data_IF_199598953825
#
_entry.id   IF_199598953825
#
_cell.length_a   1.000
_cell.length_b   1.000
_cell.length_c   1.000
_cell.angle_alpha   90.00
_cell.angle_beta   90.00
_cell.angle_gamma   90.00
#
_symmetry.space_group_name_H-M   'P 1'
#
loop_
_entity.id
_entity.type
_entity.pdbx_description
1 polymer ?
#
# COMPACT_ATOMS: atom_id res chain seq x y z
N UNK A 1 -12.56 9.58 -3.67
CA UNK A 1 -11.54 10.18 -3.76
C UNK A 1 -11.89 10.87 -4.35
N UNK A 2 -12.69 11.72 -5.62
CA UNK A 2 -13.36 12.82 -6.67
C UNK A 2 -14.14 13.44 -5.77
N UNK A 3 -15.05 13.47 -4.58
CA UNK A 3 -16.07 14.02 -4.04
C UNK A 3 -14.88 14.71 -2.68
N UNK A 4 -13.84 13.96 -2.31
CA UNK A 4 -13.09 14.16 -0.79
C UNK A 4 -11.84 15.85 -1.79
N UNK A 5 -11.61 15.25 -2.82
CA UNK A 5 -10.91 16.61 -3.60
C UNK A 5 -11.89 17.61 -4.19
N UNK A 6 -12.93 17.42 -4.38
CA UNK A 6 -13.93 18.26 -4.84
C UNK A 6 -13.86 19.37 -3.67
N UNK A 7 -14.69 18.53 -1.92
CA UNK A 7 -14.94 18.87 -1.02
C UNK A 7 -13.60 19.89 -0.17
N UNK A 8 -12.36 19.43 -0.72
CA UNK A 8 -11.21 20.01 0.16
C UNK A 8 -11.05 21.42 -0.49
N UNK A 9 -10.87 21.40 -2.34
CA UNK A 9 -11.33 22.31 -2.66
C UNK A 9 -12.36 23.85 -2.55
N UNK A 10 -13.73 22.98 -2.18
CA UNK A 10 -14.50 24.22 -1.54
C UNK A 10 -14.68 24.61 -0.41
N UNK A 11 -13.51 24.44 0.37
CA UNK A 11 -12.98 24.45 1.92
C UNK A 11 -11.83 25.30 1.55
N UNK A 12 -11.30 25.30 0.81
CA UNK A 12 -9.83 25.93 0.41
C UNK A 12 -8.43 25.64 1.03
N UNK A 13 -8.63 23.83 1.15
CA UNK A 13 -8.09 23.10 2.05
C UNK A 13 -6.70 22.32 0.53
N UNK A 14 -5.77 21.78 0.20
CA UNK A 14 -5.26 21.32 -0.92
C UNK A 14 -5.72 20.13 -1.04
N UNK A 15 -6.05 20.01 -2.04
CA UNK A 15 -6.86 18.60 -2.89
C UNK A 15 -5.27 17.50 -3.57
N UNK A 16 -4.33 18.26 -3.59
CA UNK A 16 -3.10 17.23 -3.45
C UNK A 16 -2.20 16.58 -2.61
N UNK A 17 -2.81 17.13 -1.54
CA UNK A 17 -2.42 16.30 0.01
C UNK A 17 -2.73 14.84 0.27
N UNK A 18 -3.72 14.40 -0.63
CA UNK A 18 -4.50 13.56 -0.85
C UNK A 18 -3.17 12.02 -0.04
N UNK A 19 -3.72 11.32 0.97
CA UNK A 19 -2.82 10.15 0.96
C UNK A 19 -4.00 9.34 1.01
N UNK A 20 -4.18 8.06 0.41
CA UNK A 20 -4.74 7.02 -0.03
C UNK A 20 -4.05 5.66 1.19
N UNK A 21 -4.75 5.20 2.39
CA UNK A 21 -4.51 4.25 2.95
C UNK A 21 -4.96 2.75 2.94
N UNK A 22 -4.66 1.78 3.20
CA UNK A 22 -5.88 0.68 3.00
C UNK A 22 -5.14 -0.53 3.62
N UNK A 23 -6.04 -1.64 4.17
CA UNK A 23 -5.53 -3.20 4.64
C UNK A 23 -6.14 -4.15 4.32
N UNK A 24 -5.16 -5.14 3.64
CA UNK A 24 -5.40 -6.31 2.99
C UNK A 24 -6.27 -6.10 1.77
N UNK A 25 -7.97 -6.21 1.71
CA UNK A 25 -8.60 -5.82 0.42
C UNK A 25 -8.88 -4.55 0.25
N UNK A 26 -8.62 -3.60 1.70
CA UNK A 26 -8.39 -2.28 1.62
C UNK A 26 -7.66 -1.92 0.96
N UNK A 27 -6.23 -2.59 0.71
CA UNK A 27 -4.73 -2.16 0.53
C UNK A 27 -4.80 -2.52 -1.09
N UNK A 28 -5.73 -3.19 -1.66
CA UNK A 28 -5.86 -3.91 -2.85
C UNK A 28 -6.66 -2.87 -3.71
N UNK A 29 -7.72 -2.11 -2.79
CA UNK A 29 -8.85 -1.46 -3.61
C UNK A 29 -8.12 0.12 -3.53
N UNK A 30 -7.15 0.53 -2.77
CA UNK A 30 -5.77 2.04 -2.87
C UNK A 30 -5.46 1.99 -3.97
N UNK A 31 -4.37 0.26 -4.39
CA UNK A 31 -3.92 0.27 -5.55
C UNK A 31 -4.66 0.36 -6.83
N UNK A 32 -6.06 -0.63 -7.04
CA UNK A 32 -6.44 -0.45 -7.98
C UNK A 32 -7.33 1.14 -8.36
N UNK A 33 -7.41 1.76 -7.22
CA UNK A 33 -8.15 2.97 -7.83
C UNK A 33 -7.17 4.08 -8.21
N UNK A 34 -5.46 3.95 -7.45
CA UNK A 34 -4.34 4.50 -8.21
C UNK A 34 -4.41 4.10 -9.86
N UNK A 35 -4.18 2.93 -10.01
CA UNK A 35 -4.18 2.28 -11.19
C UNK A 35 -5.46 2.70 -12.28
N UNK A 36 -6.76 2.70 -11.34
CA UNK A 36 -8.00 3.57 -12.53
C UNK A 36 -8.18 5.29 -13.03
N UNK A 37 -7.03 5.95 -11.48
CA UNK A 37 -7.10 7.35 -11.80
C UNK A 37 -6.05 7.34 -13.26
N UNK A 38 -4.79 6.78 -12.75
CA UNK A 38 -3.65 6.97 -14.11
C UNK A 38 -4.25 6.47 -15.79
N UNK A 39 -5.47 5.67 -15.51
CA UNK A 39 -5.76 5.24 -17.13
C UNK A 39 -6.74 6.20 -17.42
N UNK A 40 -7.36 6.64 -16.50
CA UNK A 40 -8.66 7.67 -16.61
C UNK A 40 -7.63 9.23 -16.60
N UNK A 41 -6.91 9.44 -16.83
CA UNK A 41 -6.20 10.81 -17.09
C UNK A 41 -6.16 11.65 -15.73
N UNK A 42 -6.43 11.03 -14.70
CA UNK A 42 -6.27 11.68 -13.45
C UNK A 42 -5.41 12.23 -12.36
N UNK A 43 -5.62 13.68 -11.59
CA UNK A 43 -4.67 13.52 -10.84
C UNK A 43 -4.80 12.79 -9.63
N UNK A 44 -3.22 11.93 -9.67
CA UNK A 44 -3.04 11.14 -8.63
C UNK A 44 -2.91 11.32 -7.04
N UNK A 45 -3.85 10.56 -6.15
CA UNK A 45 -3.20 11.21 -4.49
C UNK A 45 -2.15 10.65 -4.65
N UNK A 46 -1.67 11.97 -3.55
CA UNK A 46 -0.04 12.26 -3.60
C UNK A 46 0.82 10.82 -3.36
N UNK A 47 -0.07 10.11 -1.86
CA UNK A 47 0.86 8.96 -1.94
C UNK A 47 -0.36 7.62 -1.58
N UNK A 48 0.34 6.44 -1.57
CA UNK A 48 -0.34 5.08 -0.70
C UNK A 48 0.01 4.55 -0.02
N UNK A 49 -0.35 4.15 0.99
CA UNK A 49 -0.12 3.28 2.14
C UNK A 49 -0.64 2.06 2.08
N UNK A 50 0.06 0.95 1.65
CA UNK A 50 -0.52 -0.63 1.51
C UNK A 50 -0.66 -1.22 2.89
N UNK A 51 -1.19 -1.95 3.49
CA UNK A 51 -0.91 -2.89 4.56
C UNK A 51 -1.04 -3.95 4.19
N UNK A 52 -0.13 -4.74 4.42
CA UNK A 52 -0.64 -6.01 3.79
C UNK A 52 -1.47 -6.63 2.56
N UNK A 53 -1.00 -5.93 1.32
CA UNK A 53 -2.06 -5.56 0.27
C UNK A 53 -2.25 -7.14 -0.27
N UNK A 54 -3.82 -7.45 -1.11
CA UNK A 54 -4.08 -8.45 -1.93
C UNK A 54 -3.83 -7.95 -2.82
N UNK A 55 -2.89 -8.63 -3.93
CA UNK A 55 -2.19 -7.51 -5.20
C UNK A 55 -2.04 -8.78 -6.18
N UNK A 56 -2.60 -9.99 -6.37
CA UNK A 56 -2.30 -10.89 -6.97
C UNK A 56 -3.87 -11.90 -7.02
N UNK A 57 -3.94 -12.91 -7.59
CA UNK A 57 -4.99 -13.89 -8.13
C UNK A 57 -5.70 -15.34 -8.11
N UNK A 58 -4.17 -15.55 -7.65
CA UNK A 58 -3.98 -17.07 -7.85
C UNK A 58 -3.64 -17.48 -6.04
N UNK A 59 -4.02 -18.14 -5.65
CA UNK A 59 -4.07 -18.58 -3.96
C UNK A 59 -4.59 -20.23 -4.19
N UNK A 60 -3.78 -20.68 -5.44
CA UNK A 60 -3.56 -22.57 -5.21
C UNK A 60 -2.32 -22.81 -4.70
N UNK A 61 -2.34 -24.16 -4.82
CA UNK A 61 -1.33 -24.86 -4.94
C UNK A 61 0.04 -24.70 -6.37
N UNK A 62 -0.49 -23.56 -7.38
CA UNK A 62 -0.02 -23.54 -8.61
C UNK A 62 0.66 -22.14 -8.38
N UNK A 63 0.27 -21.29 -7.57
CA UNK A 63 0.51 -19.88 -6.97
C UNK A 63 2.11 -19.55 -7.32
N UNK A 64 2.32 -19.08 -7.88
CA UNK A 64 3.78 -18.24 -8.12
C UNK A 64 4.94 -17.96 -7.15
N UNK A 65 4.01 -17.78 -5.62
CA UNK A 65 4.15 -16.84 -4.77
C UNK A 65 4.20 -17.69 -3.76
N UNK A 66 5.79 -18.34 -3.20
CA UNK A 66 5.86 -19.15 -2.49
C UNK A 66 4.57 -19.01 -0.63
N UNK A 67 5.02 -18.21 -0.43
CA UNK A 67 3.96 -17.71 0.49
C UNK A 67 2.74 -18.04 1.18
N UNK A 68 2.21 -18.00 -0.36
CA UNK A 68 1.03 -18.81 -0.50
C UNK A 68 0.72 -20.41 0.03
N UNK A 69 1.99 -21.24 -0.23
CA UNK A 69 1.76 -22.24 0.17
C UNK A 69 2.57 -22.41 1.83
N UNK A 70 3.69 -22.12 1.92
CA UNK A 70 4.50 -21.92 3.16
C UNK A 70 3.44 -21.09 4.54
N UNK A 71 2.94 -20.31 4.00
CA UNK A 71 1.92 -19.87 5.06
C UNK A 71 0.31 -19.85 5.00
N UNK A 72 0.02 -20.67 4.08
CA UNK A 72 -1.85 -20.62 3.58
C UNK A 72 -2.33 -21.61 4.33
N UNK A 73 -1.93 -21.74 5.49
CA UNK A 73 -2.57 -22.76 6.28
C UNK A 73 -2.05 -22.51 7.78
N UNK A 74 -2.69 -23.13 9.06
CA UNK A 74 -2.99 -23.31 10.76
C UNK A 74 -2.57 -21.10 11.00
N UNK A 75 -3.00 -20.68 9.78
CA UNK A 75 -2.50 -18.86 10.61
C UNK A 75 -4.14 -18.05 10.03
N UNK A 76 -4.58 -17.15 10.85
CA UNK A 76 -5.50 -16.27 10.60
C UNK A 76 -6.31 -16.08 8.93
N UNK A 77 -5.24 -15.74 8.47
CA UNK A 77 -5.59 -16.03 6.88
C UNK A 77 -5.07 -16.72 6.34
N UNK A 78 -5.94 -18.15 5.07
CA UNK A 78 -4.85 -19.26 4.58
C UNK A 78 -5.61 -18.96 3.50
N UNK A 79 -5.01 -19.45 2.57
CA UNK A 79 -5.60 -19.21 0.87
C UNK A 79 -6.50 -19.98 0.71
N UNK A 80 -7.30 -20.98 1.27
CA UNK A 80 -8.59 -21.47 1.10
C UNK A 80 -9.59 -19.93 1.40
N UNK A 81 -9.05 -19.57 2.38
CA UNK A 81 -10.05 -18.51 2.81
C UNK A 81 -10.53 -17.02 1.70
N UNK A 82 -8.72 -17.07 1.18
CA UNK A 82 -8.54 -15.98 0.08
C UNK A 82 -9.26 -16.36 -0.79
N UNK A 83 -9.21 -17.75 -1.22
CA UNK A 83 -10.09 -18.18 -2.52
C UNK A 83 -11.52 -18.03 -2.19
N UNK A 84 -12.34 -18.03 -1.59
CA UNK A 84 -13.58 -18.30 -1.12
C UNK A 84 -13.82 -16.55 -1.28
N UNK A 85 -12.95 -15.83 -0.86
CA UNK A 85 -13.40 -14.54 -0.58
C UNK A 85 -13.05 -13.73 -2.36
N UNK A 86 -12.17 -13.92 -3.26
CA UNK A 86 -11.52 -13.97 -4.21
C UNK A 86 -13.37 -14.48 -5.50
N UNK A 87 -13.89 -15.75 -4.91
CA UNK A 87 -14.52 -16.15 -5.60
C UNK A 87 -16.17 -15.37 -5.05
N UNK A 88 -15.80 -15.06 -3.91
CA UNK A 88 -17.61 -13.62 -3.66
C UNK A 88 -17.21 -12.12 -4.15
N UNK A 89 -15.74 -11.93 -4.15
CA UNK A 89 -15.65 -10.78 -4.87
C UNK A 89 -15.81 -10.88 -6.60
N UNK A 90 -15.47 -11.58 -6.83
CA UNK A 90 -14.87 -11.83 -8.67
C UNK A 90 -15.51 -13.02 -9.32
N UNK A 91 -16.72 -13.50 -9.14
CA UNK A 91 -17.06 -14.91 -9.01
C UNK A 91 -16.40 -15.19 -10.82
N UNK A 92 -16.61 -14.56 -11.74
CA UNK A 92 -15.54 -14.89 -13.19
C UNK A 92 -14.63 -15.02 -12.68
N UNK A 93 -13.73 -15.87 -13.15
CA UNK A 93 -12.49 -16.58 -13.26
C UNK A 93 -11.20 -15.71 -14.29
N UNK A 94 -12.09 -15.05 -15.09
CA UNK A 94 -11.48 -14.62 -16.53
C UNK A 94 -11.37 -12.89 -15.81
N UNK A 95 -12.35 -12.49 -15.06
CA UNK A 95 -12.03 -11.14 -14.45
C UNK A 95 -11.30 -10.93 -13.56
N UNK A 96 -10.61 -11.92 -13.03
CA UNK A 96 -9.55 -11.91 -11.56
C UNK A 96 -8.64 -11.55 -11.75
N UNK A 97 -7.58 -11.38 -13.66
CA UNK A 97 -6.53 -11.21 -13.91
C UNK A 97 -6.79 -9.66 -14.66
N UNK A 98 -7.97 -9.40 -13.66
CA UNK A 98 -7.50 -7.76 -14.04
C UNK A 98 -7.06 -7.04 -13.79
N UNK A 99 -6.20 -6.18 -13.98
CA UNK A 99 -5.79 -5.08 -13.01
C UNK A 99 -6.05 -4.11 -11.77
N UNK A 100 -7.70 -4.15 -11.85
CA UNK A 100 -8.33 -3.70 -10.87
C UNK A 100 -8.82 -4.73 -9.89
N UNK A 101 -8.70 -6.11 -9.92
CA UNK A 101 -8.54 -7.39 -8.93
C UNK A 101 -7.41 -7.49 -8.82
N UNK A 102 -6.05 -7.77 -9.71
CA UNK A 102 -5.13 -8.21 -8.91
C UNK A 102 -3.94 -6.88 -9.64
N UNK A 103 -3.96 -6.25 -9.04
CA UNK A 103 -2.78 -4.75 -9.32
C UNK A 103 -1.64 -5.01 -10.01
N UNK A 104 -1.16 -6.13 -9.21
CA UNK A 104 0.54 -6.56 -9.44
C UNK A 104 0.55 -7.42 -11.11
N UNK A 105 -0.09 -7.53 -11.93
CA UNK A 105 -0.88 -7.86 -13.27
C UNK A 105 -1.04 -6.27 -14.14
N UNK A 106 -0.81 -5.36 -14.00
CA UNK A 106 -0.68 -4.10 -14.39
C UNK A 106 0.69 -3.79 -14.99
N UNK A 107 0.58 -3.76 -16.62
CA UNK A 107 1.49 -3.75 -18.17
C UNK A 107 2.15 -2.45 -17.16
N UNK A 108 1.74 -1.19 -17.25
CA UNK A 108 2.12 -0.53 -16.52
C UNK A 108 1.71 0.55 -15.55
N UNK A 109 2.95 0.31 -14.45
CA UNK A 109 2.99 1.45 -13.55
C UNK A 109 3.65 2.63 -13.36
N UNK A 110 4.62 3.28 -14.37
CA UNK A 110 4.69 4.54 -14.35
C UNK A 110 3.39 5.59 -13.49
N UNK A 111 4.15 6.73 -13.36
CA UNK A 111 3.63 7.83 -12.91
C UNK A 111 2.37 7.24 -11.34
N UNK A 112 2.58 6.06 -11.01
CA UNK A 112 1.76 5.83 -9.77
C UNK A 112 2.15 6.76 -8.53
N UNK A 113 1.37 6.93 -7.68
CA UNK A 113 2.21 7.99 -6.43
C UNK A 113 3.05 6.88 -5.89
N UNK A 114 3.63 8.04 -5.01
CA UNK A 114 4.92 7.06 -3.62
C UNK A 114 3.95 6.32 -2.84
N UNK A 115 4.93 4.88 -2.63
CA UNK A 115 4.27 3.78 -2.27
C UNK A 115 4.78 3.78 -0.68
N UNK A 116 3.88 3.48 0.01
CA UNK A 116 4.96 2.71 1.18
C UNK A 116 3.82 1.04 1.68
N UNK A 117 4.68 0.04 1.31
CA UNK A 117 4.14 -0.62 1.54
C UNK A 117 4.49 -1.60 2.83
N UNK A 118 3.75 -2.37 3.19
CA UNK A 118 3.78 -3.68 4.60
C UNK A 118 3.01 -4.39 4.58
N UNK A 119 4.67 -5.76 4.79
CA UNK A 119 4.09 -7.00 4.40
C UNK A 119 4.42 -7.73 6.03
N UNK A 120 3.12 -8.86 5.80
CA UNK A 120 3.28 -9.31 7.23
C UNK A 120 4.21 -11.00 6.55
N UNK A 121 5.07 -11.12 7.53
CA UNK A 121 5.82 -12.40 7.57
C UNK A 121 5.24 -13.79 7.54
N UNK A 122 4.38 -14.09 8.00
CA UNK A 122 3.31 -15.03 8.14
C UNK A 122 2.15 -15.08 8.18
N UNK A 123 1.90 -14.43 6.43
CA UNK A 123 0.97 -14.07 5.85
C UNK A 123 0.97 -14.57 4.32
N UNK A 124 0.45 -15.57 3.38
CA UNK A 124 -0.02 -15.86 2.54
C UNK A 124 0.40 -14.67 1.56
N UNK A 125 -0.34 -13.64 1.57
CA UNK A 125 0.00 -12.50 0.46
C UNK A 125 1.36 -11.72 1.00
N UNK A 126 2.35 -11.84 1.80
CA UNK A 126 3.80 -11.48 2.18
C UNK A 126 4.54 -10.89 0.67
N UNK A 127 4.42 -12.76 -0.35
CA UNK A 127 5.22 -12.39 -1.70
C UNK A 127 5.09 -11.51 -2.55
N UNK A 128 3.40 -11.77 -2.67
CA UNK A 128 2.79 -10.79 -3.85
C UNK A 128 2.69 -9.13 -3.44
N UNK A 129 2.68 -8.80 -1.90
CA UNK A 129 2.70 -7.57 -1.65
C UNK A 129 4.45 -6.92 -2.47
N UNK A 130 5.65 -7.70 -1.81
CA UNK A 130 6.45 -7.35 -2.04
C UNK A 130 7.04 -7.66 -3.54
N UNK A 131 6.19 -8.25 -4.24
CA UNK A 131 6.52 -8.58 -5.52
C UNK A 131 6.08 -7.20 -5.82
N UNK A 132 5.01 -6.81 -5.95
CA UNK A 132 4.04 -5.28 -6.52
C UNK A 132 4.80 -4.02 -5.96
N UNK A 133 5.49 -4.28 -5.08
CA UNK A 133 6.60 -2.99 -4.11
C UNK A 133 7.87 -2.77 -5.38
N UNK A 134 8.55 -4.17 -5.83
CA UNK A 134 9.46 -4.34 -6.40
C UNK A 134 8.68 -3.92 -8.19
N UNK A 135 7.71 -4.15 -8.54
CA UNK A 135 7.26 -3.82 -9.91
C UNK A 135 7.24 -2.08 -9.98
N UNK A 136 6.74 -1.29 -8.87
CA UNK A 136 6.70 0.01 -8.68
C UNK A 136 7.86 0.59 -8.73
N UNK A 137 8.85 -0.08 -7.78
CA UNK A 137 10.29 0.38 -8.10
C UNK A 137 11.00 0.24 -9.81
N UNK A 138 11.04 -0.99 -10.17
CA UNK A 138 11.26 -0.89 -11.62
C UNK A 138 10.29 -0.33 -12.55
N UNK A 139 9.31 0.25 -12.23
CA UNK A 139 8.52 1.03 -12.36
C UNK A 139 8.85 2.71 -12.96
N UNK A 140 10.03 3.13 -11.75
CA UNK A 140 10.16 4.33 -11.25
C UNK A 140 9.14 5.10 -10.23
N UNK A 141 8.62 4.06 -9.68
CA UNK A 141 7.64 4.69 -8.61
C UNK A 141 8.84 4.54 -7.13
N UNK A 142 8.85 5.90 -6.58
CA UNK A 142 9.24 5.47 -5.46
C UNK A 142 8.78 5.19 -4.40
N UNK A 143 9.25 4.23 -3.96
CA UNK A 143 8.61 2.80 -2.87
C UNK A 143 9.76 2.40 -1.93
N UNK A 144 8.82 2.16 -0.97
CA UNK A 144 9.43 1.64 0.12
C UNK A 144 8.45 0.53 0.68
N UNK A 145 9.42 -0.65 0.92
CA UNK A 145 8.71 -1.74 1.44
C UNK A 145 9.27 -2.64 2.69
N UNK A 146 8.20 -2.89 3.87
CA UNK A 146 8.68 -3.09 4.83
C UNK A 146 8.35 -4.20 5.28
N UNK A 147 8.63 -5.58 5.58
CA UNK A 147 8.27 -6.66 6.45
C UNK A 147 8.19 -6.88 7.70
N UNK A 148 7.16 -6.89 8.05
CA UNK A 148 6.56 -7.08 9.70
C UNK A 148 7.41 -8.59 10.10
N UNK A 149 8.38 -9.15 10.59
CA UNK A 149 8.87 -9.73 11.18
C UNK A 149 7.86 -10.35 11.94
N UNK A 150 7.47 -11.87 12.53
CA UNK A 150 6.34 -12.64 12.93
C UNK A 150 4.99 -11.97 13.16
N UNK A 151 4.79 -11.08 12.14
CA UNK A 151 3.27 -10.79 12.18
C UNK A 151 2.14 -11.71 11.25
N UNK A 152 1.21 -11.49 11.83
CA UNK A 152 -0.01 -12.31 11.18
C UNK A 152 -0.59 -11.28 10.12
N UNK A 153 -0.95 -11.49 9.16
CA UNK A 153 -2.49 -11.15 8.36
C UNK A 153 -3.45 -10.44 9.53
N UNK A 154 -3.27 -8.97 9.24
CA UNK A 154 -4.75 -8.02 9.65
C UNK A 154 -4.02 -7.80 11.06
N UNK A 155 -2.50 -7.40 11.13
CA UNK A 155 -1.73 -7.22 12.98
C UNK A 155 -2.21 -5.79 13.23
N UNK A 156 -2.58 -4.71 12.21
CA UNK A 156 -2.73 -3.61 12.69
C UNK A 156 -4.12 -2.98 13.23
N UNK A 157 -4.93 -4.26 13.56
CA UNK A 157 -6.19 -4.13 14.36
C UNK A 157 -6.06 -4.12 15.76
N UNK A 158 -5.12 -5.17 16.12
CA UNK A 158 -4.40 -5.18 17.48
C UNK A 158 -4.10 -4.13 18.16
N UNK A 159 -4.21 -3.90 19.98
CA UNK A 159 -4.07 -2.79 20.00
C UNK A 159 -2.45 -2.22 20.31
N UNK A 160 -2.46 -0.82 20.47
CA UNK A 160 -1.09 -0.17 20.19
C UNK A 160 0.27 -0.55 20.94
N UNK A 161 0.07 -1.20 22.09
CA UNK A 161 0.98 -2.24 23.07
C UNK A 161 1.25 -2.92 21.96
N UNK A 162 0.67 -3.86 21.19
CA UNK A 162 1.67 -4.56 20.24
C UNK A 162 2.51 -4.06 19.44
N UNK A 163 3.96 -5.04 19.55
CA UNK A 163 5.14 -4.02 18.81
C UNK A 163 5.20 -4.05 17.29
N UNK A 164 4.41 -5.06 16.34
CA UNK A 164 4.24 -4.36 14.66
C UNK A 164 3.49 -3.29 14.59
N UNK A 165 2.24 -2.88 15.32
CA UNK A 165 1.46 -2.26 15.13
C UNK A 165 2.17 -0.82 15.62
N UNK A 166 2.92 -0.48 16.63
CA UNK A 166 3.08 0.50 17.24
C UNK A 166 4.53 0.62 16.18
N UNK A 167 5.56 -0.35 15.69
CA UNK A 167 6.33 0.11 14.59
C UNK A 167 5.87 0.51 13.36
N UNK A 168 4.59 -0.41 12.57
CA UNK A 168 3.76 0.72 11.57
C UNK A 168 3.64 1.60 11.37
N UNK A 169 2.72 1.85 12.84
CA UNK A 169 2.45 3.57 12.67
C UNK A 169 3.60 4.52 13.21
N UNK A 170 4.42 4.11 13.86
CA UNK A 170 6.06 5.28 13.66
C UNK A 170 6.45 5.40 12.56
N UNK A 171 6.66 4.54 11.65
CA UNK A 171 6.99 4.22 10.15
C UNK A 171 5.98 5.33 9.48
N UNK A 172 4.91 4.99 9.76
CA UNK A 172 3.85 6.10 8.64
C UNK A 172 4.19 7.28 8.89
N UNK A 173 4.02 7.62 9.90
CA UNK A 173 3.87 8.89 10.81
C UNK A 173 5.19 9.15 10.47
N UNK A 174 6.53 8.81 10.62
CA UNK A 174 8.14 9.70 10.15
C UNK A 174 7.80 9.60 8.50
N UNK A 175 7.10 9.26 7.79
CA UNK A 175 6.96 9.28 6.08
C UNK A 175 5.92 10.53 6.26
N UNK A 176 5.09 10.29 7.01
CA UNK A 176 4.40 11.76 6.54
C UNK A 176 5.06 12.86 6.89
N UNK A 177 5.67 12.94 7.59
CA UNK A 177 6.66 13.92 8.89
C UNK A 177 7.82 14.24 7.74
N UNK A 178 8.69 13.70 7.53
CA UNK A 178 9.83 13.76 7.33
C UNK A 178 9.72 14.53 5.60
N UNK A 179 8.22 14.67 4.60
CA UNK A 179 8.33 15.16 3.83
C UNK A 179 7.37 16.44 4.28
N UNK A 180 6.81 16.85 5.39
CA UNK A 180 6.42 17.36 6.00
C UNK A 180 7.28 18.54 6.18
N UNK A 181 8.59 18.03 6.77
CA UNK A 181 9.56 18.80 7.03
C UNK A 181 10.33 19.09 5.30
N UNK A 182 10.48 19.02 4.65
CA UNK A 182 10.67 18.95 3.41
C UNK A 182 10.29 19.85 2.43
N UNK A 183 8.83 19.97 2.88
CA UNK A 183 7.95 20.85 1.90
C UNK A 183 8.43 22.05 2.66
N UNK A 184 8.66 22.20 3.70
CA UNK A 184 9.17 23.48 4.62
C UNK A 184 10.26 23.62 4.44
N UNK A 185 10.89 22.89 4.31
CA UNK A 185 12.47 23.63 3.75
C UNK A 185 12.68 23.86 2.33
N UNK A 186 12.06 23.33 1.35
CA UNK A 186 11.66 23.65 0.26
C UNK A 186 11.01 25.54 -0.26
N UNK A 187 10.21 25.71 0.82
CA UNK A 187 9.34 26.80 1.32
C UNK A 187 10.37 27.91 1.96
N UNK A 188 11.05 27.76 2.69
CA UNK A 188 11.79 28.13 3.04
C UNK A 188 13.53 28.41 3.24
N UNK A 189 14.34 29.33 2.67
CA UNK A 189 15.43 29.21 1.68
C UNK A 189 16.37 28.77 3.18
N UNK A 190 16.82 27.08 2.70
CA UNK A 190 17.06 25.70 3.82
C UNK A 190 18.25 25.88 4.68
N UNK A 191 19.14 27.09 4.79
CA UNK A 191 20.10 27.21 5.73
C UNK A 191 19.72 27.57 7.49
N UNK A 192 19.00 27.90 7.46
CA UNK A 192 18.31 28.14 9.24
C UNK A 192 17.74 27.39 9.62
N UNK A 193 17.03 26.28 9.49
CA UNK A 193 16.03 25.79 9.49
C UNK A 193 16.81 24.02 9.67
N UNK A 194 18.11 23.96 8.75
CA UNK A 194 18.97 22.84 8.59
C UNK A 194 19.18 22.37 9.86
N UNK A 195 19.81 23.46 10.71
CA UNK A 195 20.80 23.27 11.77
C UNK A 195 20.19 23.01 13.16
N UNK A 196 18.64 23.25 13.01
CA UNK A 196 17.54 23.19 14.35
C UNK A 196 17.23 21.87 14.37
N UNK A 197 16.56 20.66 13.35
CA UNK A 197 16.56 19.79 13.29
C UNK A 197 17.46 18.77 12.99
N UNK A 198 18.33 19.16 12.67
CA UNK A 198 19.65 17.69 11.85
C UNK A 198 20.07 17.05 13.20
N UNK A 199 19.01 16.78 14.72
CA UNK A 199 19.42 16.15 15.43
C UNK A 199 17.80 15.06 15.72
N UNK A 200 16.88 15.02 14.54
CA UNK A 200 15.95 14.18 14.70
C UNK A 200 16.15 12.76 13.54
N UNK A 201 17.09 12.70 12.88
CA UNK A 201 17.43 11.93 12.26
C UNK A 201 18.31 10.73 12.80
#
# INVERSE_FOLDING_TARGET
>A
YRSLRQMLTEYGLDPNGITLMGDSAGGNLAAALCLLLKNLGEIQPKRQILLYPATGYDYTENSEFPSVIENGYDYILTSARIKEYLELYCPDPQLRKSPYVAPILAEDLSVLPQTLIFTSELDPLRDEGEAFGKKLGEAGVPVKVWRAEGALHGYVRWGLSNKHVASTYIVIAQTLEEEALEELFDYYDSEALTEKYSNLM
#
